data_IF_544067970525
#
_entry.id   IF_544067970525
#
_cell.length_a   1.000
_cell.length_b   1.000
_cell.length_c   1.000
_cell.angle_alpha   90.00
_cell.angle_beta   90.00
_cell.angle_gamma   90.00
#
_symmetry.space_group_name_H-M   'P 1'
#
loop_
_entity.id
_entity.type
_entity.pdbx_description
1 polymer ?
#
# COMPACT_ATOMS: atom_id res chain seq x y z
N UNK A 1 -30.11 -9.89 5.73
CA UNK A 1 -28.79 -9.53 4.97
C UNK A 1 -27.99 -10.63 5.21
N UNK A 2 -27.52 -11.57 4.35
CA UNK A 2 -26.15 -12.12 4.70
C UNK A 2 -25.04 -11.63 4.96
N UNK A 3 -24.10 -12.15 6.03
CA UNK A 3 -22.89 -11.45 6.51
C UNK A 3 -22.01 -11.66 5.11
N UNK A 4 -21.29 -10.14 4.80
CA UNK A 4 -20.22 -10.38 4.15
C UNK A 4 -18.88 -10.92 4.92
N UNK A 5 -18.32 -12.08 3.68
CA UNK A 5 -17.35 -12.82 4.78
C UNK A 5 -16.16 -12.29 3.50
N UNK A 6 -15.24 -11.96 3.88
CA UNK A 6 -13.69 -11.56 3.58
C UNK A 6 -12.73 -12.93 3.90
N UNK A 7 -12.30 -13.31 3.02
CA UNK A 7 -11.13 -14.56 2.68
C UNK A 7 -9.78 -13.79 1.79
N UNK A 8 -8.61 -13.90 2.93
CA UNK A 8 -7.62 -13.17 2.56
C UNK A 8 -6.10 -14.39 2.61
N UNK A 9 -5.68 -14.35 1.23
CA UNK A 9 -4.43 -15.15 1.39
C UNK A 9 -3.20 -14.46 1.34
N UNK A 10 -2.56 -14.23 1.99
CA UNK A 10 -0.88 -13.84 1.98
C UNK A 10 0.60 -14.46 1.71
N UNK A 11 1.44 -14.21 0.82
CA UNK A 11 2.26 -14.66 0.71
C UNK A 11 3.44 -13.72 0.08
N UNK A 12 4.34 -14.42 1.14
CA UNK A 12 5.82 -13.65 1.36
C UNK A 12 6.82 -14.70 0.58
N UNK A 13 7.44 -14.18 -0.49
CA UNK A 13 8.31 -14.77 -1.09
C UNK A 13 10.08 -14.21 -0.43
N UNK A 14 10.75 -15.37 -0.21
CA UNK A 14 12.06 -15.02 0.31
C UNK A 14 12.97 -14.18 -0.12
N UNK A 15 13.18 -12.92 0.28
CA UNK A 15 14.36 -12.21 -0.09
C UNK A 15 13.60 -11.20 -1.47
N UNK A 16 12.06 -10.93 -0.68
CA UNK A 16 11.27 -9.94 -1.80
C UNK A 16 10.95 -8.51 -0.86
N UNK A 17 10.85 -7.09 -1.32
CA UNK A 17 10.45 -6.52 -0.32
C UNK A 17 8.73 -6.26 -0.61
N UNK A 18 7.79 -7.05 -0.99
CA UNK A 18 6.68 -6.92 -1.53
C UNK A 18 5.88 -8.55 -1.16
N UNK A 19 4.90 -8.78 -0.36
CA UNK A 19 4.03 -9.53 -0.27
C UNK A 19 2.88 -9.39 -0.92
N UNK A 20 2.36 -11.11 -1.52
CA UNK A 20 1.20 -11.15 -2.63
C UNK A 20 -0.02 -11.06 -1.27
N UNK A 21 -1.23 -10.53 -1.67
CA UNK A 21 -2.32 -10.49 -0.86
C UNK A 21 -3.46 -10.70 -2.39
N UNK A 22 -4.16 -12.02 -1.87
CA UNK A 22 -5.23 -11.99 -3.31
C UNK A 22 -6.67 -12.15 -1.61
N UNK A 23 -7.10 -11.32 -2.25
CA UNK A 23 -9.11 -11.28 -1.26
C UNK A 23 -9.95 -11.62 -2.62
N UNK A 24 -10.74 -12.50 -1.94
CA UNK A 24 -12.03 -12.83 -2.04
C UNK A 24 -13.17 -12.20 -0.96
N UNK A 25 -14.34 -12.14 -1.30
CA UNK A 25 -15.20 -11.86 -0.64
C UNK A 25 -16.88 -12.90 -1.36
N UNK A 26 -18.02 -13.25 0.09
CA UNK A 26 -18.80 -13.46 -0.56
C UNK A 26 -20.29 -12.56 0.46
N UNK A 27 -21.22 -12.41 -0.45
CA UNK A 27 -22.04 -11.31 -0.17
C UNK A 27 -21.71 -9.91 -0.80
N UNK A 28 -20.33 -10.15 -1.33
CA UNK A 28 -20.49 -8.77 -1.34
C UNK A 28 -21.12 -7.97 -2.21
N UNK A 29 -22.29 -6.80 -2.11
CA UNK A 29 -22.66 -5.95 -3.51
C UNK A 29 -22.43 -4.95 -3.62
N UNK A 30 -20.35 -4.67 -4.26
CA UNK A 30 -20.11 -3.68 -4.46
C UNK A 30 -19.27 -4.06 -5.23
N UNK A 31 -18.98 -2.97 -6.55
CA UNK A 31 -18.10 -2.99 -7.48
C UNK A 31 -16.68 -2.46 -7.68
N UNK A 32 -16.47 -1.89 -5.95
CA UNK A 32 -14.87 -1.20 -5.57
C UNK A 32 -14.35 -1.57 -4.74
N UNK A 33 -13.46 -1.90 -4.62
CA UNK A 33 -12.36 -2.18 -3.42
C UNK A 33 -11.45 -0.93 -3.30
N UNK A 34 -11.14 -0.57 -2.03
CA UNK A 34 -10.30 0.78 -1.37
C UNK A 34 -8.83 -0.19 -0.87
N UNK A 35 -8.02 0.31 -1.00
CA UNK A 35 -6.74 -0.06 -0.60
C UNK A 35 -6.07 1.04 -0.53
N UNK A 36 -5.29 1.46 1.15
CA UNK A 36 -5.29 2.37 1.64
C UNK A 36 -3.44 2.11 2.66
N UNK A 37 -2.92 3.65 2.79
CA UNK A 37 -1.76 3.82 3.38
C UNK A 37 -2.28 5.02 4.54
N UNK A 38 -2.48 4.79 5.71
CA UNK A 38 -2.64 6.16 6.91
C UNK A 38 -0.99 6.51 6.79
N UNK A 39 -1.70 7.89 7.14
CA UNK A 39 -0.51 9.08 6.89
C UNK A 39 -0.74 9.58 8.45
N UNK A 40 0.45 9.43 9.11
CA UNK A 40 0.95 10.19 9.94
C UNK A 40 1.27 11.64 10.54
N UNK A 41 1.48 12.10 9.15
CA UNK A 41 1.60 13.90 8.91
C UNK A 41 1.23 14.08 7.47
N UNK A 42 1.17 15.88 7.69
CA UNK A 42 0.62 15.92 6.10
C UNK A 42 2.01 17.10 5.35
N UNK A 43 2.97 16.26 5.20
CA UNK A 43 4.17 16.74 4.40
C UNK A 43 4.08 17.00 2.87
N UNK A 44 3.18 15.81 2.48
CA UNK A 44 2.81 16.32 1.20
C UNK A 44 3.84 15.09 0.35
N UNK A 45 4.19 14.16 0.82
CA UNK A 45 5.07 13.22 0.74
C UNK A 45 4.89 11.94 0.22
N UNK A 46 3.29 11.77 0.19
CA UNK A 46 2.98 10.15 -0.51
C UNK A 46 2.64 10.60 -1.53
N UNK A 47 2.95 9.32 -2.37
CA UNK A 47 2.46 9.54 -3.90
C UNK A 47 1.06 8.58 -4.13
N UNK A 48 -0.06 8.94 -5.02
CA UNK A 48 -1.07 8.43 -5.62
C UNK A 48 -1.25 8.38 -7.13
N UNK A 49 -0.41 7.45 -7.34
CA UNK A 49 -0.18 7.50 -8.76
C UNK A 49 -1.02 5.71 -9.34
N UNK A 50 -2.10 5.90 -9.96
CA UNK A 50 -2.92 5.50 -10.58
C UNK A 50 -2.45 4.97 -11.67
N UNK A 51 -1.87 5.45 -12.69
CA UNK A 51 -0.85 5.28 -13.95
C UNK A 51 -0.54 4.21 -14.04
N UNK A 52 0.66 4.60 -13.20
CA UNK A 52 1.47 3.21 -12.42
C UNK A 52 1.11 2.29 -11.44
N UNK A 53 -0.05 2.89 -11.27
CA UNK A 53 -0.51 1.40 -10.31
C UNK A 53 0.20 1.03 -9.09
N UNK A 54 0.52 1.91 -8.13
CA UNK A 54 0.85 2.60 -7.13
C UNK A 54 0.24 3.79 -6.18
N UNK A 55 0.55 3.23 -4.82
CA UNK A 55 0.55 4.49 -3.72
C UNK A 55 1.46 4.22 -2.96
N UNK A 56 2.22 5.16 -2.25
CA UNK A 56 3.90 5.04 -1.20
C UNK A 56 3.48 6.30 0.10
N UNK A 57 4.35 5.96 0.95
CA UNK A 57 4.30 6.94 1.72
C UNK A 57 5.36 6.59 2.62
N UNK A 58 6.52 7.45 3.07
CA UNK A 58 7.78 7.83 3.56
C UNK A 58 6.97 7.97 5.47
N UNK A 59 6.86 6.86 5.83
CA UNK A 59 6.30 7.06 7.18
C UNK A 59 7.37 7.16 8.34
N UNK A 60 7.23 8.47 9.20
CA UNK A 60 8.64 8.46 10.42
C UNK A 60 7.81 7.44 11.20
N UNK A 61 8.81 6.90 11.95
CA UNK A 61 8.92 5.73 12.75
C UNK A 61 8.55 6.93 14.12
N UNK A 62 8.39 6.40 15.21
CA UNK A 62 7.57 7.19 16.16
C UNK A 62 8.36 6.47 17.22
N UNK A 63 9.29 7.31 17.83
CA UNK A 63 9.86 7.06 18.86
C UNK A 63 8.88 6.64 20.44
N UNK A 64 8.58 5.73 20.98
CA UNK A 64 7.55 5.84 22.01
C UNK A 64 8.16 5.82 23.10
N UNK A 65 9.14 5.85 23.48
CA UNK A 65 10.16 6.33 24.66
C UNK A 65 10.91 7.27 24.63
N UNK A 66 9.71 8.39 25.31
CA UNK A 66 10.19 9.87 25.20
C UNK A 66 11.45 10.27 26.17
N UNK A 67 12.31 9.16 26.59
CA UNK A 67 14.07 9.55 27.48
C UNK A 67 14.72 9.31 26.36
N UNK A 68 14.46 8.73 25.61
CA UNK A 68 15.89 8.48 24.40
C UNK A 68 15.84 9.34 23.31
N UNK A 69 16.90 10.02 22.95
CA UNK A 69 17.23 10.69 21.28
C UNK A 69 17.35 10.21 20.15
N UNK A 70 16.85 8.97 20.12
CA UNK A 70 17.01 8.29 19.07
C UNK A 70 16.12 8.20 17.51
N UNK A 71 17.08 7.99 16.58
CA UNK A 71 16.84 8.65 15.25
C UNK A 71 16.34 6.80 14.56
N UNK A 72 15.16 6.89 14.84
CA UNK A 72 14.12 5.44 14.44
C UNK A 72 13.97 5.46 12.78
N UNK A 73 14.48 6.37 12.29
CA UNK A 73 14.59 6.78 10.73
C UNK A 73 13.21 6.30 9.75
N UNK A 74 13.20 6.35 8.50
CA UNK A 74 11.48 6.18 8.88
C UNK A 74 11.26 5.17 7.53
N UNK A 75 10.31 4.55 8.18
CA UNK A 75 9.78 3.44 6.97
C UNK A 75 9.06 3.54 5.89
N UNK A 76 9.17 3.16 4.90
CA UNK A 76 8.87 3.41 3.58
C UNK A 76 7.73 2.72 3.03
N UNK A 77 6.66 2.60 2.63
CA UNK A 77 5.65 2.22 2.22
C UNK A 77 5.04 2.05 1.42
N UNK A 78 4.52 0.98 0.68
CA UNK A 78 3.80 0.86 -0.90
C UNK A 78 2.97 0.07 -0.44
N UNK A 79 1.80 0.41 -1.37
CA UNK A 79 0.87 -0.91 -2.33
C UNK A 79 0.86 -0.87 -4.00
N UNK A 80 0.90 -2.05 -4.39
CA UNK A 80 1.18 -1.85 -6.02
C UNK A 80 0.34 -3.22 -6.49
N UNK A 81 -0.14 -2.42 -7.62
CA UNK A 81 -1.74 -2.86 -8.17
C UNK A 81 -1.31 -3.23 -9.01
N UNK A 82 -1.70 -4.88 -9.51
CA UNK A 82 -1.66 -5.33 -11.01
C UNK A 82 -2.05 -5.22 -11.72
N UNK A 83 -3.69 -4.73 -11.55
CA UNK A 83 -4.67 -4.53 -12.22
C UNK A 83 -4.93 -3.15 -12.18
N UNK A 84 -5.79 -2.59 -12.84
CA UNK A 84 -6.04 -1.07 -13.37
C UNK A 84 -6.38 -0.41 -11.91
N UNK A 85 -5.42 0.79 -11.82
CA UNK A 85 -6.75 1.44 -10.88
C UNK A 85 -7.05 2.66 -11.23
N UNK A 86 -8.68 2.74 -10.64
CA UNK A 86 -9.15 3.59 -11.63
C UNK A 86 -9.32 5.25 -11.03
N UNK A 87 -8.96 4.97 -9.62
CA UNK A 87 -8.36 6.65 -9.55
C UNK A 87 -7.32 6.17 -8.00
N UNK A 88 -6.63 7.46 -7.63
CA UNK A 88 -5.72 7.40 -6.32
C UNK A 88 -5.95 8.75 -6.04
N UNK A 89 -5.69 8.67 -4.85
CA UNK A 89 -5.99 10.37 -4.13
C UNK A 89 -5.19 10.49 -2.78
N UNK A 90 -5.03 11.56 -2.15
CA UNK A 90 -4.84 11.85 -0.83
C UNK A 90 -6.16 12.37 -0.07
N UNK A 91 -6.44 11.88 0.92
CA UNK A 91 -7.51 12.63 1.86
C UNK A 91 -6.86 12.58 2.97
N UNK A 92 -6.74 14.06 3.20
CA UNK A 92 -6.57 14.13 4.72
C UNK A 92 -7.63 14.92 6.00
N UNK A 93 -7.55 14.26 7.15
CA UNK A 93 -8.47 14.40 7.90
C UNK A 93 -8.50 16.03 8.30
N UNK A 94 -9.67 16.54 8.83
CA UNK A 94 -10.00 17.28 9.79
C UNK A 94 -9.02 16.84 11.20
N UNK A 95 -9.09 18.33 11.77
CA UNK A 95 -8.50 17.83 13.21
C UNK A 95 -9.25 17.19 13.92
N UNK A 96 -10.76 17.60 14.04
CA UNK A 96 -11.35 16.27 14.64
C UNK A 96 -11.57 15.40 13.99
N UNK A 97 -11.99 14.94 12.68
CA UNK A 97 -11.70 13.40 12.40
C UNK A 97 -9.99 12.73 12.73
N UNK A 98 -9.17 13.24 12.69
CA UNK A 98 -7.70 12.86 13.39
C UNK A 98 -7.43 12.46 14.71
N UNK A 99 -8.34 13.60 15.52
CA UNK A 99 -8.39 13.07 17.30
C UNK A 99 -8.78 11.82 17.35
N UNK A 100 -10.48 11.45 16.34
CA UNK A 100 -11.40 9.80 16.61
C UNK A 100 -10.22 9.00 15.87
N UNK A 101 -9.27 9.30 15.52
CA UNK A 101 -8.58 8.31 14.51
C UNK A 101 -7.19 8.22 15.09
N UNK A 102 -6.73 8.27 16.13
CA UNK A 102 -5.83 8.20 16.55
C UNK A 102 -4.55 9.01 16.32
N UNK A 103 -5.24 10.53 15.84
CA UNK A 103 -4.10 11.40 15.48
C UNK A 103 -3.46 10.93 14.25
N UNK A 104 -3.93 10.45 13.43
CA UNK A 104 -3.48 9.75 11.64
C UNK A 104 -3.75 11.40 10.97
N UNK A 105 -3.41 11.60 10.34
CA UNK A 105 -3.71 12.40 9.27
C UNK A 105 -4.07 12.58 8.16
N UNK A 106 -4.82 11.31 8.00
CA UNK A 106 -5.21 10.97 6.56
C UNK A 106 -4.93 9.83 5.79
N UNK A 107 -5.09 9.84 4.48
CA UNK A 107 -4.99 8.24 3.54
C UNK A 107 -4.61 8.75 2.81
N UNK A 108 -3.46 7.80 1.81
CA UNK A 108 -3.21 7.84 0.15
C UNK A 108 -3.69 6.45 -0.13
N UNK A 109 -4.62 6.33 -0.74
CA UNK A 109 -5.75 5.39 -1.31
C UNK A 109 -5.73 5.32 -2.79
N UNK A 110 -6.16 3.87 -2.96
CA UNK A 110 -6.45 3.63 -4.61
C UNK A 110 -7.68 3.09 -4.73
N UNK A 111 -8.21 3.54 -5.36
CA UNK A 111 -9.95 2.70 -6.09
C UNK A 111 -9.38 1.49 -6.66
N UNK A 112 -10.11 0.30 -7.09
CA UNK A 112 -9.89 -0.41 -7.78
C UNK A 112 -11.09 -1.34 -8.39
N UNK A 113 -11.58 -1.68 -9.38
CA UNK A 113 -12.80 -2.27 -10.03
C UNK A 113 -13.25 -3.76 -8.79
N UNK A 114 -13.49 -4.21 -9.01
CA UNK A 114 -13.91 -5.81 -7.92
C UNK A 114 -14.69 -6.44 -8.56
N UNK A 115 -14.48 -7.37 -9.50
CA UNK A 115 -15.16 -9.08 -9.90
C UNK A 115 -15.97 -9.69 -9.08
N UNK A 116 -16.90 -10.19 -8.69
CA UNK A 116 -17.40 -10.69 -7.73
C UNK A 116 -17.06 -12.51 -8.17
N UNK A 117 -16.65 -13.05 -7.68
CA UNK A 117 -16.08 -14.31 -8.14
C UNK A 117 -14.65 -14.81 -8.51
N UNK A 118 -14.20 -13.29 -8.80
CA UNK A 118 -12.90 -13.52 -8.64
C UNK A 118 -12.03 -12.74 -7.71
N UNK A 119 -11.00 -13.36 -6.90
CA UNK A 119 -9.62 -12.65 -6.45
C UNK A 119 -9.10 -11.24 -6.64
N UNK A 120 -9.22 -10.37 -5.92
CA UNK A 120 -8.63 -9.39 -6.11
C UNK A 120 -7.24 -9.24 -5.77
N UNK A 121 -6.03 -9.34 -6.08
CA UNK A 121 -4.81 -9.17 -6.17
C UNK A 121 -4.27 -7.90 -6.12
N UNK A 122 -3.62 -7.59 -4.95
CA UNK A 122 -2.64 -6.45 -5.13
C UNK A 122 -0.98 -7.06 -3.92
N UNK A 123 0.16 -5.87 -4.31
CA UNK A 123 0.80 -6.12 -3.63
C UNK A 123 1.23 -4.96 -2.70
N UNK A 124 1.98 -5.40 -1.15
CA UNK A 124 1.55 -4.47 -0.07
C UNK A 124 3.35 -4.51 0.40
N UNK A 125 4.52 -3.70 0.77
CA UNK A 125 5.57 -3.96 1.45
C UNK A 125 6.48 -2.65 1.71
N UNK A 126 7.31 -2.91 2.51
CA UNK A 126 7.86 -1.92 3.04
C UNK A 126 9.56 -2.04 3.13
N UNK A 127 10.32 -1.02 3.73
CA UNK A 127 11.73 -0.53 3.48
C UNK A 127 11.91 0.13 5.02
N UNK A 128 13.17 0.28 5.58
CA UNK A 128 13.62 0.87 6.24
C UNK A 128 14.95 1.85 6.20
N UNK A 129 14.87 2.65 6.61
CA UNK A 129 16.27 3.74 5.92
C UNK A 129 17.75 3.14 6.73
N UNK A 130 17.11 2.65 7.70
CA UNK A 130 18.43 2.05 8.66
C UNK A 130 18.69 0.75 8.22
N UNK A 131 18.49 0.21 6.95
CA UNK A 131 18.50 -1.17 6.28
C UNK A 131 19.66 -1.17 4.95
N UNK A 132 18.84 -1.73 3.83
CA UNK A 132 19.34 -1.64 2.74
C UNK A 132 19.01 -0.80 1.84
N UNK A 133 17.42 0.25 2.22
CA UNK A 133 16.92 0.57 1.10
C UNK A 133 17.48 2.49 1.95
N UNK A 134 18.30 3.29 1.57
CA UNK A 134 18.84 4.50 2.35
C UNK A 134 17.90 5.61 1.99
N UNK A 135 17.18 5.16 0.83
CA UNK A 135 16.27 7.04 0.61
C UNK A 135 14.67 6.50 0.17
N UNK A 136 14.02 7.30 0.02
CA UNK A 136 12.67 7.48 -0.17
C UNK A 136 12.54 7.10 -1.76
N UNK A 137 13.74 7.89 -2.62
CA UNK A 137 13.48 8.08 -4.02
C UNK A 137 14.33 7.26 -4.70
N UNK A 138 14.78 5.63 -3.89
CA UNK A 138 15.58 4.15 -4.10
C UNK A 138 14.09 3.84 -3.47
N UNK A 139 13.68 3.78 -3.07
CA UNK A 139 12.10 3.02 -2.66
C UNK A 139 11.39 3.21 -3.86
N UNK A 140 10.86 4.06 -4.07
CA UNK A 140 10.07 4.45 -5.29
C UNK A 140 10.53 4.05 -6.62
N UNK A 141 11.50 4.13 -6.55
CA UNK A 141 12.50 3.34 -7.89
C UNK A 141 12.57 1.33 -7.81
N UNK A 142 11.98 1.15 -6.35
CA UNK A 142 11.73 -0.16 -6.80
C UNK A 142 10.10 -0.72 -6.96
N UNK A 143 9.63 0.32 -6.04
CA UNK A 143 7.94 0.58 -6.51
C UNK A 143 7.22 0.59 -7.95
N UNK A 144 8.20 1.21 -8.26
CA UNK A 144 8.29 1.49 -9.99
C UNK A 144 8.92 0.52 -11.05
N UNK A 145 9.98 -0.15 -10.57
CA UNK A 145 10.19 -0.90 -11.29
C UNK A 145 9.47 -2.60 -10.86
N UNK A 146 8.64 -2.57 -9.87
CA UNK A 146 8.01 -3.82 -9.62
C UNK A 146 6.87 -3.75 -10.10
N UNK A 147 6.13 -2.46 -10.30
CA UNK A 147 4.74 -2.21 -11.06
C UNK A 147 4.65 -2.24 -12.35
N UNK A 148 6.09 -2.14 -12.75
CA UNK A 148 6.44 -2.37 -14.59
C UNK A 148 6.17 -3.82 -14.80
N UNK A 149 7.27 -4.80 -13.77
CA UNK A 149 7.35 -6.18 -14.12
C UNK A 149 6.32 -6.68 -13.97
N UNK A 150 5.39 -6.16 -12.72
CA UNK A 150 3.76 -7.06 -12.75
C UNK A 150 2.48 -6.72 -13.87
N UNK A 151 2.86 -5.70 -14.56
CA UNK A 151 1.99 -5.41 -15.95
C UNK A 151 2.84 -6.07 -17.29
N UNK A 152 3.87 -6.21 -17.17
CA UNK A 152 4.66 -6.90 -18.06
C UNK A 152 5.26 -7.96 -17.62
N UNK A 153 4.74 -8.83 -17.13
CA UNK A 153 4.91 -10.26 -16.66
C UNK A 153 6.24 -11.52 -18.21
N UNK A 154 7.11 -11.96 -17.80
CA UNK A 154 7.94 -12.35 -18.40
C UNK A 154 7.12 -13.86 -19.02
N UNK A 155 6.97 -13.63 -20.08
CA UNK A 155 6.43 -15.12 -20.90
C UNK A 155 7.52 -16.23 -21.24
N UNK A 156 7.69 -17.11 -20.49
CA UNK A 156 8.68 -18.45 -20.95
C UNK A 156 8.02 -19.43 -21.76
N UNK A 157 8.60 -19.81 -22.69
CA UNK A 157 7.71 -20.93 -23.54
C UNK A 157 8.94 -21.78 -23.39
N UNK A 158 8.49 -23.05 -23.38
CA UNK A 158 9.72 -23.98 -23.72
C UNK A 158 9.74 -24.85 -24.66
N UNK A 159 10.48 -24.76 -24.92
CA UNK A 159 11.20 -25.33 -26.75
C UNK A 159 11.02 -27.15 -26.64
#
# INVERSE_FOLDING_TARGET
KENIVETRIITLDLGRYFNKTEVSFENLDRNTIISGIVLLDKDGKEIANAEKGYIAYPAPTMNFDKHQDVDNGTIFVASVFPEAVTKAETVYFSDEESKARNNSKGHVIAYSEYVSGKPFEYYWGAAWDHSTVKSYQEWISIVEKFSAQLKTPLIVKMK
#
